data_IF_261280539930
#
_entry.id   IF_261280539930
#
_cell.length_a   1.000
_cell.length_b   1.000
_cell.length_c   1.000
_cell.angle_alpha   90.00
_cell.angle_beta   90.00
_cell.angle_gamma   90.00
#
_symmetry.space_group_name_H-M   'P 1'
#
loop_
_entity.id
_entity.type
_entity.pdbx_description
1 polymer ?
#
# COMPACT_ATOMS: atom_id res chain seq x y z
N UNK A 1 -43.97 -66.17 17.10
CA UNK A 1 -44.57 -64.72 17.08
C UNK A 1 -43.14 -63.07 17.67
N UNK A 2 -43.02 -62.55 16.90
CA UNK A 2 -41.92 -61.87 16.68
C UNK A 2 -41.52 -60.43 17.69
N UNK A 3 -40.12 -60.76 17.98
CA UNK A 3 -39.42 -60.44 18.96
C UNK A 3 -38.50 -58.95 17.87
N UNK A 4 -39.11 -57.55 18.39
CA UNK A 4 -38.55 -56.56 17.78
C UNK A 4 -37.61 -55.93 18.29
N UNK A 5 -36.80 -55.99 17.57
CA UNK A 5 -35.20 -55.45 18.05
C UNK A 5 -35.06 -54.12 18.14
N UNK A 6 -35.13 -53.46 19.20
CA UNK A 6 -34.42 -51.76 18.85
C UNK A 6 -33.26 -52.26 19.20
N UNK A 7 -32.75 -51.80 17.99
CA UNK A 7 -30.87 -51.18 17.83
C UNK A 7 -31.22 -50.09 16.73
N UNK A 8 -30.65 -49.20 16.97
CA UNK A 8 -30.28 -48.14 15.68
C UNK A 8 -29.76 -47.19 16.15
N UNK A 9 -30.33 -45.83 17.22
CA UNK A 9 -30.03 -44.87 17.54
C UNK A 9 -28.72 -44.55 17.94
N UNK A 10 -28.21 -45.08 18.61
CA UNK A 10 -26.81 -44.82 18.99
C UNK A 10 -25.68 -44.71 18.34
N UNK A 11 -25.46 -44.59 17.08
CA UNK A 11 -24.45 -44.51 15.85
C UNK A 11 -24.47 -42.64 14.85
N UNK A 12 -25.62 -42.68 14.65
CA UNK A 12 -25.75 -41.65 14.07
C UNK A 12 -25.11 -40.02 14.42
N UNK A 13 -25.73 -39.80 15.83
CA UNK A 13 -25.22 -38.40 16.64
C UNK A 13 -23.74 -38.30 16.50
N UNK A 14 -23.34 -39.22 16.70
CA UNK A 14 -21.94 -39.34 16.88
C UNK A 14 -20.52 -38.87 15.65
N UNK A 15 -21.23 -39.12 14.45
CA UNK A 15 -20.76 -38.61 13.71
C UNK A 15 -20.77 -36.84 12.61
N UNK A 16 -22.31 -36.57 13.11
CA UNK A 16 -22.91 -35.23 12.65
C UNK A 16 -22.07 -34.41 13.26
N UNK A 17 -21.67 -34.48 15.19
CA UNK A 17 -21.01 -33.45 15.71
C UNK A 17 -19.22 -33.00 15.33
N UNK A 18 -18.58 -34.07 14.62
CA UNK A 18 -17.41 -33.75 14.22
C UNK A 18 -17.39 -33.38 12.89
N UNK A 19 -18.36 -33.25 12.26
CA UNK A 19 -18.80 -32.05 10.87
C UNK A 19 -18.82 -30.35 10.95
N UNK A 20 -19.82 -30.74 12.12
CA UNK A 20 -20.04 -29.16 12.80
C UNK A 20 -18.78 -28.78 13.49
N UNK A 21 -18.07 -29.59 14.20
CA UNK A 21 -16.51 -29.12 14.69
C UNK A 21 -15.29 -28.20 14.00
N UNK A 22 -15.35 -29.12 13.16
CA UNK A 22 -14.77 -28.97 11.45
C UNK A 22 -14.73 -27.30 10.86
N UNK A 23 -16.06 -27.47 11.01
CA UNK A 23 -16.97 -25.95 9.97
C UNK A 23 -16.54 -24.85 10.87
N UNK A 24 -16.43 -25.16 12.39
CA UNK A 24 -16.88 -23.87 13.17
C UNK A 24 -15.16 -23.65 13.70
N UNK A 25 -14.14 -25.05 13.42
CA UNK A 25 -12.47 -24.13 13.62
C UNK A 25 -12.06 -23.92 12.06
N UNK A 26 -12.31 -24.39 11.07
CA UNK A 26 -12.08 -23.39 9.86
C UNK A 26 -12.15 -22.22 9.69
N UNK A 27 -13.51 -21.81 10.25
CA UNK A 27 -14.44 -19.84 10.31
C UNK A 27 -13.74 -19.25 11.00
N UNK A 28 -13.06 -19.66 12.22
CA UNK A 28 -11.70 -19.24 13.27
C UNK A 28 -10.77 -19.29 12.96
N UNK A 29 -9.94 -19.77 11.67
CA UNK A 29 -9.12 -19.00 11.10
C UNK A 29 -8.89 -18.44 9.72
N UNK A 30 -9.87 -18.60 9.29
CA UNK A 30 -10.39 -17.47 8.22
C UNK A 30 -10.12 -16.19 8.41
N UNK A 31 -10.22 -15.47 9.48
CA UNK A 31 -10.79 -14.02 9.60
C UNK A 31 -9.61 -13.12 10.90
N UNK A 32 -8.52 -14.16 10.43
CA UNK A 32 -7.07 -13.30 10.90
C UNK A 32 -6.85 -11.89 10.41
N UNK A 33 -6.53 -10.50 11.30
CA UNK A 33 -6.41 -9.04 10.61
C UNK A 33 -5.12 -9.22 9.74
N UNK A 34 -5.11 -9.21 8.63
CA UNK A 34 -4.07 -8.86 7.86
C UNK A 34 -3.01 -8.21 8.41
N UNK A 35 -2.08 -8.90 9.12
CA UNK A 35 -0.90 -7.21 9.51
C UNK A 35 -0.05 -6.42 8.44
N UNK A 36 0.28 -5.35 9.02
CA UNK A 36 1.23 -4.46 8.03
C UNK A 36 2.64 -4.65 8.26
N UNK A 37 2.43 -4.89 6.58
CA UNK A 37 4.07 -5.49 6.49
C UNK A 37 4.84 -4.90 5.29
N UNK A 38 6.16 -4.78 5.26
CA UNK A 38 6.79 -3.82 4.28
C UNK A 38 6.15 -4.23 2.73
N UNK A 39 5.83 -5.78 2.29
CA UNK A 39 5.22 -5.75 1.25
C UNK A 39 4.07 -4.93 1.04
N UNK A 40 2.88 -4.93 2.16
CA UNK A 40 2.18 -3.58 2.01
C UNK A 40 2.58 -2.65 2.18
N UNK A 41 3.31 -1.54 2.16
CA UNK A 41 4.12 -0.28 2.49
C UNK A 41 4.20 0.01 1.11
N UNK A 42 5.32 -0.57 0.63
CA UNK A 42 5.83 -0.67 -0.47
C UNK A 42 5.10 -0.86 -1.99
N UNK A 43 3.84 -1.83 -1.96
CA UNK A 43 3.43 -1.97 -3.38
C UNK A 43 1.82 -0.69 -3.04
N UNK A 44 1.62 -0.50 -1.50
CA UNK A 44 0.57 0.54 -1.59
C UNK A 44 0.79 1.68 -2.29
N UNK A 45 2.42 2.09 -2.00
CA UNK A 45 2.94 3.39 -2.05
C UNK A 45 3.26 3.19 -3.75
N UNK A 46 3.76 2.46 -4.37
CA UNK A 46 4.83 2.04 -5.64
C UNK A 46 2.89 2.32 -6.48
N UNK A 47 2.22 1.74 -5.95
CA UNK A 47 0.97 2.28 -7.03
C UNK A 47 0.30 3.30 -7.06
N UNK A 48 -0.13 3.97 -5.88
CA UNK A 48 -0.08 5.66 -5.63
C UNK A 48 0.59 6.29 -6.19
N UNK A 49 1.92 6.25 -6.60
CA UNK A 49 3.06 6.90 -6.95
C UNK A 49 2.86 6.92 -8.19
N UNK A 50 2.54 5.34 -8.97
CA UNK A 50 2.48 5.38 -10.27
C UNK A 50 1.28 6.26 -11.17
N UNK A 51 -0.13 5.79 -10.40
CA UNK A 51 -1.19 6.67 -10.58
C UNK A 51 -0.79 8.04 -10.39
N UNK A 52 -0.10 8.71 -9.75
CA UNK A 52 0.08 10.26 -9.78
C UNK A 52 1.37 10.50 -10.75
N UNK A 53 1.86 9.57 -11.42
CA UNK A 53 2.70 9.65 -12.52
C UNK A 53 2.44 9.22 -13.82
N UNK A 54 0.48 9.14 -14.05
CA UNK A 54 0.23 8.82 -15.76
C UNK A 54 -0.38 10.56 -16.18
N UNK A 55 0.03 11.24 -17.38
CA UNK A 55 1.20 10.49 -18.09
C UNK A 55 2.56 9.91 -17.32
N UNK A 56 3.58 9.34 -17.67
CA UNK A 56 5.07 9.51 -17.59
C UNK A 56 5.68 10.73 -16.77
N UNK A 57 6.27 10.83 -15.66
CA UNK A 57 6.92 12.32 -15.17
C UNK A 57 8.21 11.94 -14.10
N UNK A 58 7.76 10.84 -13.62
CA UNK A 58 9.00 9.97 -12.84
C UNK A 58 9.05 8.55 -12.69
N UNK A 59 10.09 7.99 -12.97
CA UNK A 59 10.17 6.76 -12.72
C UNK A 59 10.44 6.52 -10.97
N UNK A 60 9.79 5.04 -10.04
CA UNK A 60 9.91 4.84 -8.93
C UNK A 60 11.51 4.04 -9.15
N UNK A 61 12.53 4.47 -8.46
CA UNK A 61 13.28 3.68 -8.38
C UNK A 61 13.70 2.76 -7.91
N UNK A 62 13.30 3.16 -6.16
CA UNK A 62 13.40 2.69 -5.19
C UNK A 62 12.50 3.21 -4.03
N UNK A 63 12.43 2.29 -3.33
CA UNK A 63 11.27 2.40 -1.60
C UNK A 63 11.92 2.24 -0.87
N UNK A 64 12.33 2.78 0.34
CA UNK A 64 12.95 2.47 1.00
C UNK A 64 12.57 2.25 2.59
N UNK A 65 12.25 1.57 3.19
CA UNK A 65 11.24 1.68 4.32
C UNK A 65 12.82 1.67 5.88
N UNK A 66 12.61 3.08 5.99
CA UNK A 66 12.84 3.24 7.53
C UNK A 66 12.85 2.84 8.79
N UNK A 67 11.64 3.12 8.88
CA UNK A 67 11.00 3.03 10.60
C UNK A 67 9.19 1.98 10.38
N UNK A 68 8.57 1.70 10.75
CA UNK A 68 7.24 1.05 10.81
C UNK A 68 6.90 0.71 12.05
N UNK A 69 5.91 1.33 12.21
CA UNK A 69 4.70 1.20 13.72
C UNK A 69 3.44 0.65 13.45
N UNK A 70 2.94 -0.47 13.89
CA UNK A 70 1.53 -0.73 13.73
C UNK A 70 0.90 -0.54 15.19
N UNK A 71 -0.27 0.10 15.37
CA UNK A 71 -0.96 -0.11 16.20
C UNK A 71 -2.78 -0.72 16.14
N UNK A 72 -2.83 -1.67 16.08
CA UNK A 72 -4.27 -2.10 15.80
C UNK A 72 -4.60 -1.83 14.44
N UNK A 73 -5.39 -1.38 14.01
CA UNK A 73 -5.67 -1.11 12.48
C UNK A 73 -5.27 -0.03 12.37
N UNK A 74 -4.25 0.47 12.50
CA UNK A 74 -3.69 1.64 12.05
C UNK A 74 -2.19 1.66 12.35
N UNK A 75 -1.26 2.31 11.30
CA UNK A 75 0.19 1.91 10.71
C UNK A 75 1.09 3.14 10.52
N UNK A 76 2.36 3.08 10.87
CA UNK A 76 2.76 4.61 10.14
C UNK A 76 4.34 3.77 9.51
N UNK A 77 4.78 4.63 9.00
CA UNK A 77 6.06 4.24 7.89
C UNK A 77 6.85 5.81 7.54
N UNK A 78 7.98 5.22 8.41
CA UNK A 78 9.06 6.46 7.51
C UNK A 78 9.68 5.50 6.69
N UNK A 79 9.45 6.16 5.04
CA UNK A 79 10.34 5.34 3.91
C UNK A 79 10.82 6.60 2.75
N UNK A 80 11.88 6.25 2.28
CA UNK A 80 12.54 6.89 1.21
C UNK A 80 11.90 6.63 0.16
N UNK A 81 11.70 7.66 -0.60
CA UNK A 81 11.27 7.24 -2.00
C UNK A 81 11.80 7.99 -2.69
N UNK A 82 12.70 7.26 -3.75
CA UNK A 82 13.61 7.39 -4.75
C UNK A 82 12.78 7.51 -6.25
N UNK A 83 12.97 9.11 -6.47
CA UNK A 83 12.31 9.10 -7.79
C UNK A 83 13.46 9.65 -9.04
N UNK A 84 13.27 8.87 -10.07
CA UNK A 84 14.49 9.42 -11.68
C UNK A 84 13.23 10.46 -12.19
N UNK A 85 13.62 11.45 -12.88
CA UNK A 85 13.31 12.05 -13.36
C UNK A 85 13.85 11.78 -15.09
N UNK A 86 12.82 10.90 -16.18
CA UNK A 86 13.72 11.20 -17.06
C UNK A 86 14.04 12.22 -18.09
N UNK A 87 13.06 13.27 -17.69
CA UNK A 87 12.68 15.07 -18.50
C UNK A 87 12.91 15.86 -17.63
N UNK A 88 13.30 16.74 -18.10
CA UNK A 88 13.35 17.81 -17.45
C UNK A 88 11.29 18.65 -17.07
N UNK A 89 11.53 19.57 -15.87
CA UNK A 89 10.52 20.19 -15.89
C UNK A 89 9.34 20.71 -16.74
N UNK A 90 10.12 21.47 -17.46
CA UNK A 90 9.63 22.47 -18.69
C UNK A 90 8.95 20.77 -20.02
N UNK A 91 9.95 20.19 -20.48
CA UNK A 91 9.31 18.90 -21.09
C UNK A 91 7.95 18.12 -20.49
N UNK A 92 8.03 17.98 -19.19
CA UNK A 92 7.19 17.49 -18.56
C UNK A 92 5.64 17.93 -18.57
N UNK A 93 5.51 19.19 -18.26
CA UNK A 93 5.00 20.44 -18.01
C UNK A 93 4.28 20.62 -19.46
N UNK A 94 4.78 20.20 -20.83
CA UNK A 94 4.73 20.50 -21.93
C UNK A 94 3.92 19.62 -22.40
N UNK A 95 4.15 17.99 -22.64
CA UNK A 95 3.39 17.33 -22.36
C UNK A 95 2.15 16.97 -21.73
N UNK A 96 1.90 17.42 -21.13
CA UNK A 96 0.87 17.32 -19.80
C UNK A 96 -0.02 18.25 -20.09
N UNK A 97 0.24 19.63 -20.94
CA UNK A 97 -0.38 20.59 -21.39
C UNK A 97 -0.36 21.62 -20.02
N UNK A 98 -0.02 21.48 -18.76
CA UNK A 98 0.13 22.00 -17.20
C UNK A 98 0.62 23.80 -18.36
N UNK A 99 -0.44 24.26 -17.82
CA UNK A 99 -0.75 25.99 -17.74
C UNK A 99 -0.32 26.42 -16.69
N UNK A 100 0.90 27.22 -16.67
CA UNK A 100 1.27 28.24 -15.98
C UNK A 100 -0.08 28.64 -14.90
N UNK A 101 0.21 29.01 -13.61
CA UNK A 101 -0.73 28.95 -13.10
C UNK A 101 -1.62 28.17 -12.72
N UNK A 102 -2.30 27.19 -13.07
CA UNK A 102 -3.63 26.23 -12.91
C UNK A 102 -3.15 25.30 -11.51
N UNK A 103 -4.17 24.74 -11.41
CA UNK A 103 -4.03 24.02 -9.75
C UNK A 103 -3.32 22.88 -10.05
N UNK A 104 -3.19 22.14 -11.28
CA UNK A 104 -2.40 20.79 -11.19
C UNK A 104 -0.85 21.53 -11.54
N UNK A 105 -0.28 22.22 -12.29
CA UNK A 105 0.50 22.73 -12.24
C UNK A 105 1.06 23.38 -10.74
N UNK A 106 0.42 23.78 -10.13
CA UNK A 106 0.59 24.53 -8.76
C UNK A 106 1.33 23.67 -7.76
N UNK A 107 0.09 22.55 -7.70
CA UNK A 107 0.33 21.36 -7.25
C UNK A 107 1.88 20.49 -7.77
N UNK A 108 2.03 20.31 -8.55
CA UNK A 108 3.22 19.56 -8.78
C UNK A 108 4.61 20.43 -9.06
N UNK A 109 4.43 21.57 -9.24
CA UNK A 109 5.63 22.54 -9.10
C UNK A 109 6.32 22.03 -7.41
N UNK A 110 4.97 22.37 -6.38
CA UNK A 110 5.21 22.55 -5.15
C UNK A 110 5.93 20.73 -4.52
N UNK A 111 5.02 19.98 -5.60
CA UNK A 111 5.46 18.54 -4.68
C UNK A 111 6.84 18.00 -5.05
N UNK A 112 7.33 18.38 -6.32
CA UNK A 112 8.66 18.02 -6.72
C UNK A 112 9.35 19.14 -7.16
N UNK A 113 9.15 20.13 -7.16
CA UNK A 113 10.15 21.77 -7.50
C UNK A 113 10.42 21.44 -8.85
N UNK A 114 11.13 22.27 -9.37
CA UNK A 114 11.62 22.28 -10.68
C UNK A 114 12.93 21.29 -10.84
N UNK A 115 13.08 20.32 -11.64
CA UNK A 115 13.82 19.43 -12.05
C UNK A 115 14.42 19.04 -13.44
N UNK A 116 15.60 18.55 -12.94
CA UNK A 116 16.24 17.91 -14.77
C UNK A 116 16.39 17.10 -14.86
N UNK A 117 15.98 16.95 -16.51
CA UNK A 117 16.39 15.41 -17.43
C UNK A 117 17.26 14.83 -16.78
N UNK A 118 17.29 13.37 -16.36
CA UNK A 118 17.97 12.44 -15.57
C UNK A 118 18.32 12.85 -14.09
N UNK A 119 17.44 13.43 -13.50
CA UNK A 119 17.58 14.00 -11.70
C UNK A 119 17.18 12.85 -11.06
N UNK A 120 17.67 12.63 -10.31
CA UNK A 120 17.34 11.69 -9.27
C UNK A 120 16.65 12.26 -7.43
N UNK A 121 15.75 12.52 -6.73
CA UNK A 121 15.02 12.57 -5.84
C UNK A 121 14.70 11.71 -4.69
N UNK A 122 15.16 11.77 -3.50
CA UNK A 122 15.24 10.77 -2.04
C UNK A 122 13.87 11.75 -1.65
N UNK A 123 12.96 11.98 -1.54
CA UNK A 123 11.97 12.49 -0.57
C UNK A 123 11.80 11.37 0.56
N UNK A 124 11.63 12.06 1.90
CA UNK A 124 11.62 11.71 3.43
C UNK A 124 10.68 11.83 3.87
N UNK A 125 9.69 10.59 3.67
CA UNK A 125 8.14 11.49 4.14
C UNK A 125 7.74 10.45 5.07
N UNK A 126 6.95 10.57 5.95
CA UNK A 126 5.86 9.56 6.79
C UNK A 126 5.02 9.40 6.29
N UNK A 127 4.43 7.92 6.02
CA UNK A 127 3.05 7.23 5.41
C UNK A 127 2.47 7.33 6.30
N UNK A 128 0.79 7.49 6.63
CA UNK A 128 -0.22 7.15 7.54
C UNK A 128 -1.35 6.27 6.66
N UNK A 129 -1.29 4.66 7.65
CA UNK A 129 -1.93 3.77 6.79
C UNK A 129 -3.15 3.14 7.82
N UNK A 130 -4.14 2.84 7.43
CA UNK A 130 -5.45 2.62 7.85
C UNK A 130 -6.06 1.44 7.39
N UNK A 131 -6.13 0.62 8.11
CA UNK A 131 -6.99 -0.87 7.89
C UNK A 131 -8.58 -0.66 7.49
N UNK A 132 -9.15 -1.09 6.64
CA UNK A 132 -10.59 -0.79 6.53
C UNK A 132 -10.67 -2.01 5.79
N UNK A 133 -12.09 -2.62 5.90
CA UNK A 133 -12.78 -3.87 5.95
C UNK A 133 -11.22 -4.93 5.36
N UNK A 134 -10.30 -5.37 6.35
CA UNK A 134 -9.08 -5.94 6.10
C UNK A 134 -8.38 -5.79 5.25
N UNK A 135 -8.61 -4.77 4.53
CA UNK A 135 -7.69 -3.80 3.77
C UNK A 135 -6.52 -2.79 4.28
N UNK A 136 -5.47 -2.73 3.89
CA UNK A 136 -4.39 -1.60 4.35
C UNK A 136 -4.65 -0.36 3.00
N UNK A 137 -4.95 0.73 3.45
CA UNK A 137 -4.87 1.95 2.97
C UNK A 137 -4.07 3.19 3.18
N UNK A 138 -3.61 3.82 2.30
CA UNK A 138 -3.15 5.02 2.54
C UNK A 138 -3.82 6.29 2.88
N UNK A 139 -3.88 6.95 4.35
CA UNK A 139 -4.56 7.79 4.87
C UNK A 139 -3.71 9.30 4.60
N UNK A 140 -2.71 9.41 4.45
CA UNK A 140 -2.23 10.71 4.47
C UNK A 140 -0.54 10.57 4.68
N UNK A 141 0.20 11.34 4.20
CA UNK A 141 1.33 11.78 4.35
C UNK A 141 1.90 13.28 4.94
N UNK A 142 3.15 13.10 5.39
CA UNK A 142 3.92 14.24 5.46
C UNK A 142 5.48 14.04 5.56
N UNK A 143 6.28 15.33 4.64
CA UNK A 143 7.93 14.92 4.26
C UNK A 143 7.80 15.26 6.13
N UNK A 144 9.71 13.98 6.07
CA UNK A 144 10.08 14.78 7.33
C UNK A 144 11.19 15.23 7.08
N UNK A 145 11.55 15.32 5.74
CA UNK A 145 12.75 16.54 5.69
C UNK A 145 12.83 16.72 3.92
N UNK A 146 13.58 17.74 4.25
CA UNK A 146 13.94 18.36 2.63
C UNK A 146 14.72 16.53 1.77
N UNK A 147 14.66 17.11 0.42
CA UNK A 147 15.03 15.76 -0.19
C UNK A 147 16.48 15.69 -0.83
N UNK A 148 16.80 14.56 -0.83
CA UNK A 148 18.46 14.75 -1.39
C UNK A 148 17.98 14.45 -3.13
N UNK A 149 18.65 15.89 -3.18
CA UNK A 149 19.16 15.85 -4.96
C UNK A 149 20.22 15.35 -5.19
N UNK A 150 20.31 14.30 -6.61
CA UNK A 150 21.31 14.11 -7.59
C UNK A 150 21.01 14.36 -8.90
N UNK A 151 21.97 15.54 -9.40
CA UNK A 151 22.22 15.68 -10.84
C UNK A 151 22.71 15.03 -11.35
N UNK A 152 22.45 14.84 -12.70
CA UNK A 152 23.09 13.93 -13.49
C UNK A 152 24.73 14.72 -14.30
N UNK A 153 25.79 14.45 -13.61
CA UNK A 153 26.88 15.01 -13.88
C UNK A 153 27.46 15.51 -12.80
N UNK A 154 26.74 15.14 -11.56
CA UNK A 154 27.39 15.99 -10.82
C UNK A 154 28.75 15.06 -10.00
#
# INVERSE_FOLDING_TARGET
MLQVSTLGIGRAVRRGAWLSALTILLSACSNKPVHFTDYIAEHLLRNNLNELAEPPIFEVASLTIREKEQQGDKARAIIDVALHFPEDFDTVVSMHKLEPYNIAYLQYKSSFGEFAAGETQVHHAEYQFQRRDNKWVIVGSRPVSQPDISKPGA
#
